data_IF_323612720206
#
_entry.id   IF_323612720206
#
_cell.length_a   1.000
_cell.length_b   1.000
_cell.length_c   1.000
_cell.angle_alpha   90.00
_cell.angle_beta   90.00
_cell.angle_gamma   90.00
#
_symmetry.space_group_name_H-M   'P 1'
#
loop_
_entity.id
_entity.type
_entity.pdbx_description
1 polymer ?
#
# COMPACT_ATOMS: atom_id res chain seq x y z
N UNK A 1 10.44 10.68 -24.44
CA UNK A 1 10.60 9.33 -24.17
C UNK A 1 8.90 8.82 -23.88
N UNK A 2 8.77 7.39 -24.60
CA UNK A 2 7.41 6.83 -24.03
C UNK A 2 7.33 5.64 -23.63
N UNK A 3 6.84 5.46 -22.30
CA UNK A 3 6.47 4.69 -21.54
C UNK A 3 5.05 4.44 -21.08
N UNK A 4 5.00 2.87 -21.41
CA UNK A 4 3.67 2.42 -21.02
C UNK A 4 3.57 1.70 -19.21
N UNK A 5 2.93 1.79 -18.76
CA UNK A 5 2.75 1.21 -17.41
C UNK A 5 2.04 0.25 -17.08
N UNK A 6 1.74 -1.09 -17.19
CA UNK A 6 0.89 -2.11 -17.10
C UNK A 6 0.69 -2.63 -14.91
N UNK A 7 -0.41 -1.53 -14.84
CA UNK A 7 -0.49 -1.39 -13.03
C UNK A 7 -1.68 -2.67 -12.82
N UNK A 8 -1.44 -3.14 -11.72
CA UNK A 8 -2.06 -4.49 -11.09
C UNK A 8 -4.04 -3.25 -10.74
N UNK A 9 -3.89 -2.23 -10.85
CA UNK A 9 -5.05 -1.70 -10.49
C UNK A 9 -5.55 -0.27 -11.09
N UNK A 10 -6.59 0.76 -11.03
CA UNK A 10 -6.78 2.15 -10.95
C UNK A 10 -6.10 2.56 -10.03
N UNK A 11 -6.09 4.27 -9.74
CA UNK A 11 -5.86 4.64 -8.62
C UNK A 11 -6.71 4.79 -7.10
N UNK A 12 -7.25 3.80 -7.36
CA UNK A 12 -8.32 3.20 -6.19
C UNK A 12 -7.12 2.11 -5.41
N UNK A 13 -6.43 1.56 -6.43
CA UNK A 13 -5.59 0.42 -5.48
C UNK A 13 -4.22 0.85 -4.62
N UNK A 14 -3.83 1.10 -3.53
CA UNK A 14 -3.02 2.03 -2.49
C UNK A 14 -1.77 1.71 -3.77
N UNK A 15 -0.90 0.41 -4.16
CA UNK A 15 -0.02 0.20 -4.72
C UNK A 15 0.08 0.68 -5.74
N UNK A 16 -0.38 0.98 -6.80
CA UNK A 16 -0.91 1.55 -8.46
C UNK A 16 -1.07 3.08 -8.13
N UNK A 17 -1.79 3.67 -6.67
CA UNK A 17 -1.83 5.16 -6.67
C UNK A 17 -0.02 5.54 -6.31
N UNK A 18 0.48 4.94 -5.40
CA UNK A 18 1.95 5.34 -4.76
C UNK A 18 2.87 5.03 -5.51
N UNK A 19 2.68 3.68 -6.34
CA UNK A 19 3.75 3.73 -7.09
C UNK A 19 3.69 3.99 -8.66
N UNK A 20 2.55 4.54 -9.18
CA UNK A 20 2.55 5.60 -10.71
C UNK A 20 1.82 6.42 -10.80
N UNK A 21 0.59 6.34 -10.38
CA UNK A 21 -0.77 7.53 -10.51
C UNK A 21 0.06 8.85 -9.86
N UNK A 22 0.67 8.90 -8.65
CA UNK A 22 0.87 9.88 -8.44
C UNK A 22 1.65 10.64 -8.72
N UNK A 23 2.76 10.41 -9.72
CA UNK A 23 3.93 10.37 -10.26
C UNK A 23 3.65 11.02 -12.35
N UNK A 24 2.39 10.60 -12.73
CA UNK A 24 1.80 11.12 -13.88
C UNK A 24 2.06 12.48 -14.17
N UNK A 25 1.47 13.21 -13.59
CA UNK A 25 2.17 14.84 -13.49
C UNK A 25 3.53 15.14 -13.13
N UNK A 26 4.49 14.97 -12.47
CA UNK A 26 5.52 14.77 -13.01
C UNK A 26 6.37 14.27 -14.13
N UNK A 27 6.43 12.95 -14.63
CA UNK A 27 6.27 12.67 -15.85
C UNK A 27 6.12 13.41 -16.88
N UNK A 28 5.26 13.82 -17.28
CA UNK A 28 4.15 15.09 -18.12
C UNK A 28 5.19 16.01 -18.19
N UNK A 29 5.59 16.59 -17.18
CA UNK A 29 6.88 18.00 -16.90
C UNK A 29 8.05 17.25 -17.43
N UNK A 30 8.73 16.11 -16.96
CA UNK A 30 10.05 15.62 -17.88
C UNK A 30 9.83 15.40 -18.74
N UNK A 31 8.58 15.73 -19.94
CA UNK A 31 8.33 15.29 -21.33
C UNK A 31 8.42 13.68 -21.42
N UNK A 32 8.37 12.83 -20.52
CA UNK A 32 7.97 11.60 -20.22
C UNK A 32 6.32 11.47 -20.61
N UNK A 33 6.42 10.76 -22.12
CA UNK A 33 4.82 10.32 -22.11
C UNK A 33 4.83 9.03 -21.83
N UNK A 34 3.66 8.80 -20.02
CA UNK A 34 3.73 8.17 -19.96
C UNK A 34 1.98 7.02 -20.33
N UNK A 35 1.74 6.11 -20.89
CA UNK A 35 0.17 5.35 -20.59
C UNK A 35 0.30 4.66 -19.98
N UNK A 36 -0.75 4.48 -19.09
CA UNK A 36 -1.10 3.58 -17.68
C UNK A 36 -2.05 2.95 -18.28
N UNK A 37 -1.97 1.73 -18.40
CA UNK A 37 -3.24 0.22 -18.47
C UNK A 37 -3.46 -0.36 -16.67
N UNK A 38 -4.17 0.12 -16.83
CA UNK A 38 -4.69 -0.36 -15.56
C UNK A 38 -5.74 -1.66 -15.60
N UNK A 39 -4.89 -3.37 -14.81
CA UNK A 39 -6.06 -4.52 -15.08
C UNK A 39 -7.00 -4.41 -14.25
N UNK A 40 -7.11 -4.04 -13.25
CA UNK A 40 -8.59 -3.45 -12.28
C UNK A 40 -9.01 -2.61 -11.90
N UNK A 41 -9.70 -2.11 -12.49
CA UNK A 41 -11.19 -0.76 -12.47
C UNK A 41 -11.65 -0.50 -11.05
N UNK A 42 -12.10 0.36 -11.18
CA UNK A 42 -13.35 0.90 -9.52
C UNK A 42 -14.32 -0.34 -9.72
N UNK A 43 -14.98 -1.16 -10.57
CA UNK A 43 -16.09 -2.47 -10.53
C UNK A 43 -15.54 -3.31 -10.04
N UNK A 44 -13.92 -3.49 -10.04
CA UNK A 44 -13.26 -4.69 -9.28
C UNK A 44 -13.41 -4.68 -7.32
N UNK A 45 -13.44 -2.85 -6.83
CA UNK A 45 -13.16 -3.14 -5.73
C UNK A 45 -15.07 -3.08 -5.31
N UNK A 46 -15.65 -3.05 -6.61
CA UNK A 46 -17.02 -2.48 -5.46
C UNK A 46 -17.54 -3.93 -5.70
N UNK A 47 -17.08 -5.21 -6.32
CA UNK A 47 -17.52 -6.41 -6.71
C UNK A 47 -16.61 -6.65 -5.18
N UNK A 48 -15.71 -6.89 -4.57
CA UNK A 48 -15.02 -6.74 -3.68
C UNK A 48 -15.75 -6.74 -2.39
N UNK A 49 -16.58 -5.75 -2.39
CA UNK A 49 -17.52 -5.29 -1.01
C UNK A 49 -19.10 -6.29 -0.77
N UNK A 50 -19.33 -6.76 -1.94
CA UNK A 50 -20.36 -7.69 -1.93
C UNK A 50 -20.03 -8.99 -0.91
N UNK A 51 -21.16 -9.04 -0.15
CA UNK A 51 -20.85 -9.83 0.95
C UNK A 51 -20.75 -11.26 0.57
N UNK A 52 -21.98 -11.97 0.17
CA UNK A 52 -22.05 -13.34 -0.65
C UNK A 52 -20.60 -13.48 -1.30
N UNK A 53 -20.01 -14.83 -0.82
CA UNK A 53 -18.68 -15.49 -1.23
C UNK A 53 -19.37 -15.72 -2.63
N UNK A 54 -20.56 -16.49 -2.72
CA UNK A 54 -20.80 -17.29 -4.24
C UNK A 54 -21.33 -15.93 -5.45
N UNK A 55 -22.17 -15.06 -4.96
CA UNK A 55 -22.21 -13.88 -5.78
C UNK A 55 -20.97 -13.33 -6.40
N UNK A 56 -19.99 -12.94 -5.24
CA UNK A 56 -18.31 -12.29 -5.83
C UNK A 56 -17.86 -12.73 -6.55
N UNK A 57 -17.94 -14.19 -5.98
CA UNK A 57 -17.27 -14.83 -7.10
C UNK A 57 -17.87 -15.08 -8.53
N UNK A 58 -18.92 -15.04 -8.71
CA UNK A 58 -19.96 -14.93 -9.75
C UNK A 58 -19.66 -13.94 -11.18
N UNK A 59 -19.80 -12.80 -10.07
CA UNK A 59 -19.48 -11.61 -10.83
C UNK A 59 -17.78 -11.38 -11.05
N UNK A 60 -16.96 -11.47 -10.17
CA UNK A 60 -15.34 -11.23 -10.14
C UNK A 60 -15.00 -12.23 -11.43
N UNK A 61 -15.42 -13.59 -11.52
CA UNK A 61 -14.67 -14.36 -13.31
C UNK A 61 -14.81 -13.74 -14.29
N UNK A 62 -16.34 -13.31 -14.66
CA UNK A 62 -16.35 -12.93 -16.12
C UNK A 62 -16.00 -11.34 -16.14
N UNK A 63 -15.66 -10.65 -14.71
CA UNK A 63 -15.39 -9.40 -14.82
C UNK A 63 -13.65 -9.75 -15.20
N UNK A 64 -13.07 -10.31 -14.80
CA UNK A 64 -11.51 -10.74 -14.81
C UNK A 64 -11.22 -11.00 -15.86
N UNK A 65 -12.11 -11.88 -16.76
CA UNK A 65 -11.77 -12.56 -18.13
C UNK A 65 -12.10 -11.16 -19.23
N UNK A 66 -12.79 -10.38 -18.72
CA UNK A 66 -13.26 -8.59 -19.35
C UNK A 66 -11.52 -8.19 -19.58
N UNK A 67 -11.31 -7.94 -18.13
CA UNK A 67 -9.94 -7.38 -17.86
C UNK A 67 -8.43 -7.70 -18.45
N UNK A 68 -8.69 -9.26 -18.51
CA UNK A 68 -8.12 -9.81 -19.32
C UNK A 68 -7.75 -9.63 -20.82
N UNK A 69 -8.53 -10.17 -21.36
CA UNK A 69 -9.30 -9.56 -22.99
C UNK A 69 -8.35 -8.19 -23.31
N UNK A 70 -9.04 -7.33 -22.39
CA UNK A 70 -8.59 -5.97 -22.43
C UNK A 70 -7.06 -5.64 -22.68
N UNK A 71 -6.55 -5.78 -21.80
CA UNK A 71 -5.19 -6.20 -21.48
C UNK A 71 -4.62 -7.02 -22.43
N UNK A 72 -4.86 -7.88 -22.86
CA UNK A 72 -4.31 -9.04 -24.09
C UNK A 72 -4.45 -7.78 -25.24
N UNK A 73 -5.54 -7.21 -25.51
CA UNK A 73 -5.77 -6.68 -26.88
C UNK A 73 -4.67 -5.00 -26.85
N UNK A 74 -4.31 -4.80 -25.41
CA UNK A 74 -3.26 -3.61 -25.08
C UNK A 74 -2.27 -3.92 -25.85
N UNK A 75 -1.68 -5.09 -25.31
CA UNK A 75 -1.01 -6.20 -25.84
C UNK A 75 -0.27 -6.27 -27.25
N UNK A 76 -1.84 -6.91 -28.03
CA UNK A 76 -1.22 -6.92 -29.49
C UNK A 76 -1.31 -5.87 -30.19
N UNK A 77 -2.13 -4.49 -29.72
CA UNK A 77 -1.68 -3.18 -30.18
C UNK A 77 -1.03 -2.47 -29.84
N UNK A 78 0.25 -2.76 -28.36
CA UNK A 78 1.23 -2.03 -28.57
C UNK A 78 2.26 -1.61 -29.08
N UNK A 79 2.11 -0.48 -29.79
CA UNK A 79 3.34 0.37 -30.51
C UNK A 79 4.37 0.57 -29.79
N UNK A 80 5.86 1.19 -30.49
CA UNK A 80 6.95 1.12 -29.95
C UNK A 80 7.09 1.65 -28.56
N UNK A 81 7.81 1.16 -27.76
CA UNK A 81 7.62 2.02 -26.46
C UNK A 81 8.98 1.95 -25.93
N UNK A 82 9.71 3.46 -25.09
CA UNK A 82 10.82 2.91 -25.21
C UNK A 82 11.49 2.37 -23.54
N UNK A 83 10.44 2.09 -23.07
CA UNK A 83 10.68 1.30 -21.79
C UNK A 83 9.03 1.08 -21.15
N UNK A 84 8.62 -0.18 -20.94
CA UNK A 84 7.25 -1.45 -19.86
C UNK A 84 8.00 -1.75 -18.80
N UNK A 85 6.73 -1.12 -17.82
CA UNK A 85 7.08 -1.15 -16.21
C UNK A 85 6.09 -1.82 -16.41
N UNK A 86 6.33 -3.09 -15.32
CA UNK A 86 5.07 -3.48 -15.29
C UNK A 86 5.21 -4.09 -13.85
N UNK A 87 3.63 -3.78 -12.87
CA UNK A 87 3.53 -3.70 -11.38
C UNK A 87 3.65 -5.14 -11.22
N UNK A 88 4.41 -6.14 -10.57
CA UNK A 88 4.11 -7.30 -10.63
C UNK A 88 4.41 -8.08 -11.53
N UNK A 89 3.39 -8.21 -12.69
CA UNK A 89 3.27 -9.33 -13.23
C UNK A 89 1.66 -8.39 -13.89
N UNK A 90 1.93 -9.11 -15.66
CA UNK A 90 1.06 -9.00 -16.33
C UNK A 90 -0.47 -9.54 -15.84
N UNK A 91 -0.15 -10.50 -15.98
CA UNK A 91 -1.88 -11.56 -15.87
C UNK A 91 -1.44 -12.80 -14.36
N UNK A 92 -2.00 -11.96 -13.15
CA UNK A 92 -2.13 -12.94 -12.37
C UNK A 92 -2.57 -14.38 -12.53
N UNK A 93 -1.35 -15.05 -11.58
CA UNK A 93 -1.79 -16.75 -11.51
C UNK A 93 -1.71 -17.52 -13.45
N UNK A 94 -1.80 -16.24 -14.45
CA UNK A 94 -1.11 -16.81 -15.49
C UNK A 94 0.09 -17.44 -15.72
N UNK A 95 0.51 -18.38 -16.60
CA UNK A 95 1.91 -18.52 -17.01
C UNK A 95 2.68 -17.12 -17.68
N UNK A 96 4.36 -17.14 -17.99
CA UNK A 96 4.25 -15.87 -17.78
C UNK A 96 4.84 -15.77 -19.73
N UNK A 97 4.10 -15.95 -20.37
CA UNK A 97 3.79 -16.32 -21.93
C UNK A 97 3.92 -14.88 -22.16
N UNK A 98 2.97 -13.61 -22.32
CA UNK A 98 2.96 -12.50 -22.03
C UNK A 98 4.25 -11.55 -22.30
N UNK A 99 4.95 -11.96 -20.76
CA UNK A 99 6.12 -11.42 -20.91
C UNK A 99 7.21 -11.96 -21.34
N UNK A 100 6.78 -13.03 -21.90
CA UNK A 100 8.02 -14.07 -22.84
C UNK A 100 7.83 -13.39 -24.21
N UNK A 101 6.57 -13.37 -24.40
CA UNK A 101 6.77 -12.43 -25.59
C UNK A 101 6.71 -10.88 -25.71
N UNK A 102 6.92 -9.88 -24.67
CA UNK A 102 7.67 -8.54 -24.93
C UNK A 102 9.41 -8.78 -24.72
N UNK A 103 9.29 -9.90 -24.54
CA UNK A 103 11.12 -9.87 -24.45
C UNK A 103 11.47 -10.59 -25.79
N UNK A 104 10.43 -11.32 -26.55
CA UNK A 104 10.58 -11.93 -27.60
C UNK A 104 10.75 -11.07 -28.87
N UNK A 105 9.89 -9.76 -28.92
CA UNK A 105 9.21 -8.46 -29.60
C UNK A 105 10.76 -7.34 -28.83
N UNK A 106 11.99 -7.84 -28.34
CA UNK A 106 12.79 -7.22 -27.68
C UNK A 106 12.49 -5.37 -26.95
N UNK A 107 11.50 -5.64 -26.49
CA UNK A 107 11.40 -4.23 -25.60
C UNK A 107 11.75 -4.53 -24.00
N UNK A 108 12.20 -3.33 -23.63
CA UNK A 108 12.94 -3.22 -22.57
C UNK A 108 11.72 -3.23 -21.21
N UNK A 109 12.41 -4.54 -20.66
CA UNK A 109 10.62 -4.27 -19.13
C UNK A 109 11.34 -4.40 -18.07
N UNK A 110 10.56 -3.47 -17.35
CA UNK A 110 11.30 -3.05 -16.04
C UNK A 110 9.71 -4.01 -14.95
N UNK A 111 10.87 -4.59 -14.25
CA UNK A 111 9.46 -5.53 -12.96
C UNK A 111 9.44 -4.36 -12.03
N UNK A 112 8.66 -3.67 -11.24
CA UNK A 112 8.19 -3.24 -9.90
C UNK A 112 7.38 -4.20 -9.03
N UNK A 113 8.07 -3.52 -7.94
CA UNK A 113 7.62 -4.05 -6.95
C UNK A 113 7.06 -3.24 -5.47
N UNK A 114 6.43 -3.36 -4.87
CA UNK A 114 6.36 -2.65 -3.26
C UNK A 114 6.24 -3.72 -2.09
N UNK A 115 5.46 -4.94 -2.39
CA UNK A 115 5.34 -5.87 -1.66
C UNK A 115 6.16 -7.08 -1.82
N UNK A 116 6.03 -7.90 -1.16
CA UNK A 116 6.64 -9.08 -0.77
C UNK A 116 6.16 -10.17 -1.31
N UNK A 117 5.50 -10.12 -2.97
CA UNK A 117 4.54 -10.72 -4.08
C UNK A 117 5.36 -12.33 -4.26
N UNK A 118 6.69 -12.41 -3.84
CA UNK A 118 7.07 -13.61 -3.78
C UNK A 118 6.55 -15.16 -2.83
N UNK A 119 6.17 -14.18 -2.13
CA UNK A 119 5.48 -14.97 -1.22
C UNK A 119 3.86 -15.80 -1.20
N UNK A 120 3.61 -15.10 -1.96
CA UNK A 120 2.11 -15.71 -2.85
C UNK A 120 2.26 -16.71 -3.57
N UNK A 121 1.21 -17.62 -3.12
CA UNK A 121 0.80 -18.80 -3.70
C UNK A 121 1.05 -19.03 -5.48
N UNK A 122 1.49 -19.70 -6.18
CA UNK A 122 1.28 -19.64 -7.09
C UNK A 122 2.26 -18.81 -7.90
N UNK A 123 3.18 -17.68 -7.06
CA UNK A 123 4.38 -17.00 -7.60
C UNK A 123 5.72 -17.53 -7.39
N UNK A 124 5.83 -18.49 -6.82
CA UNK A 124 7.45 -18.89 -6.82
C UNK A 124 8.25 -19.24 -7.36
N UNK A 125 7.67 -19.77 -8.53
CA UNK A 125 8.31 -19.70 -9.97
C UNK A 125 8.33 -18.78 -10.92
N UNK A 126 6.77 -18.12 -10.93
CA UNK A 126 6.98 -17.19 -11.92
C UNK A 126 7.87 -15.69 -11.97
N UNK A 127 7.60 -15.26 -10.58
CA UNK A 127 8.31 -14.15 -10.36
C UNK A 127 9.66 -14.13 -10.48
N UNK A 128 10.83 -15.05 -10.14
CA UNK A 128 12.55 -15.41 -10.62
C UNK A 128 12.38 -15.60 -12.17
N UNK A 129 11.01 -16.07 -12.88
CA UNK A 129 11.12 -16.07 -14.37
C UNK A 129 11.22 -14.74 -14.67
N UNK A 130 10.30 -13.51 -14.42
CA UNK A 130 9.85 -12.55 -14.80
C UNK A 130 11.14 -11.40 -14.61
N UNK A 131 11.96 -11.60 -13.48
CA UNK A 131 13.31 -10.72 -12.91
C UNK A 131 14.30 -11.61 -13.73
N UNK A 132 14.33 -12.43 -14.12
CA UNK A 132 15.32 -13.02 -14.66
C UNK A 132 15.35 -12.53 -16.55
N UNK A 133 14.06 -12.39 -16.95
CA UNK A 133 13.74 -12.03 -18.56
C UNK A 133 13.87 -10.52 -18.67
N UNK A 134 13.58 -10.03 -17.36
CA UNK A 134 13.09 -8.24 -17.28
C UNK A 134 14.85 -7.17 -17.25
N UNK A 135 14.74 -6.12 -18.35
CA UNK A 135 15.58 -5.82 -18.15
C UNK A 135 16.29 -5.16 -16.60
N UNK A 136 15.33 -4.92 -16.02
CA UNK A 136 16.05 -4.46 -14.76
C UNK A 136 14.41 -4.63 -13.49
N UNK A 137 14.88 -4.27 -12.28
CA UNK A 137 13.80 -4.32 -11.62
C UNK A 137 13.82 -3.29 -10.61
N UNK A 138 12.36 -2.72 -10.56
CA UNK A 138 12.14 -1.22 -9.66
C UNK A 138 11.87 -2.03 -8.63
N UNK A 139 12.32 -1.33 -6.96
CA UNK A 139 11.78 -2.34 -5.64
C UNK A 139 11.42 -1.08 -4.74
N UNK A 140 10.70 -1.39 -3.75
CA UNK A 140 10.14 -0.42 -2.81
C UNK A 140 11.32 -0.24 -1.43
N UNK A 141 12.03 -1.23 -1.22
CA UNK A 141 13.21 -1.30 -0.12
C UNK A 141 14.37 -2.78 -0.32
N UNK A 142 15.27 -2.51 0.34
CA UNK A 142 16.23 -3.33 0.55
C UNK A 142 16.49 -4.73 0.21
N UNK A 143 15.30 -4.82 1.35
CA UNK A 143 14.96 -6.70 1.60
C UNK A 143 14.11 -7.18 0.61
N UNK A 144 13.29 -6.48 -0.86
CA UNK A 144 12.78 -6.44 -1.83
C UNK A 144 14.13 -6.32 -2.85
N UNK A 145 14.99 -5.77 -2.80
CA UNK A 145 16.27 -5.70 -3.53
C UNK A 145 17.13 -7.00 -3.55
N UNK A 146 17.17 -7.42 -2.00
CA UNK A 146 18.10 -8.25 -1.64
C UNK A 146 17.42 -10.07 -2.73
N UNK A 147 16.21 -9.73 -2.85
CA UNK A 147 15.33 -10.75 -3.14
C UNK A 147 15.81 -10.70 -4.52
N UNK A 148 15.22 -9.49 -5.29
CA UNK A 148 15.35 -9.16 -6.97
C UNK A 148 16.84 -9.63 -7.65
N UNK A 149 18.00 -9.12 -6.99
CA UNK A 149 19.23 -9.16 -6.91
C UNK A 149 19.48 -10.51 -7.15
N UNK A 150 18.82 -11.76 -7.29
CA UNK A 150 19.04 -13.21 -6.84
C UNK A 150 19.01 -13.60 -8.59
N UNK A 151 18.23 -13.11 -8.95
CA UNK A 151 17.45 -12.77 -10.61
C UNK A 151 17.77 -12.01 -11.39
N UNK A 152 17.91 -10.94 -11.36
CA UNK A 152 18.41 -9.37 -11.86
C UNK A 152 19.19 -8.73 -11.52
N UNK A 153 20.06 -8.64 -12.63
CA UNK A 153 21.67 -7.54 -12.34
C UNK A 153 21.33 -6.54 -12.25
N UNK A 154 20.32 -5.62 -12.69
CA UNK A 154 19.95 -4.23 -12.69
C UNK A 154 18.45 -3.96 -11.47
N UNK A 155 19.17 -4.14 -10.48
CA UNK A 155 17.41 -3.35 -9.63
C UNK A 155 18.10 -2.12 -9.06
N UNK A 156 17.22 -1.27 -8.50
CA UNK A 156 16.95 -0.01 -8.21
C UNK A 156 15.72 -0.05 -7.17
N UNK A 157 16.27 0.46 -5.90
CA UNK A 157 15.34 0.58 -5.12
C UNK A 157 14.89 2.15 -4.62
N UNK A 158 13.46 2.20 -5.20
CA UNK A 158 12.95 3.71 -5.07
C UNK A 158 11.83 3.59 -4.15
N UNK A 159 12.32 3.94 -2.93
CA UNK A 159 10.82 4.02 -1.79
C UNK A 159 9.68 4.42 -2.19
N UNK A 160 9.06 3.81 -1.60
CA UNK A 160 7.01 4.78 -1.71
C UNK A 160 7.56 5.79 -0.97
N UNK A 161 6.99 6.90 -1.31
CA UNK A 161 7.02 7.99 -1.26
C UNK A 161 5.37 8.67 -1.09
N UNK A 162 4.63 10.23 -0.29
CA UNK A 162 3.33 10.23 -0.18
C UNK A 162 3.61 11.70 -1.10
N UNK A 163 2.83 12.21 -2.09
CA UNK A 163 2.63 13.58 -2.80
C UNK A 163 2.10 14.56 -1.54
N UNK A 164 3.58 15.16 -0.97
CA UNK A 164 3.41 16.31 0.11
C UNK A 164 2.54 17.41 0.00
N UNK A 165 2.09 18.17 -1.28
CA UNK A 165 0.87 18.44 -1.80
C UNK A 165 -0.73 18.60 -1.37
N UNK A 166 -0.70 17.13 -1.83
CA UNK A 166 -2.03 16.31 -1.49
C UNK A 166 -1.83 16.14 0.31
N UNK A 167 -0.99 15.04 0.51
CA UNK A 167 -0.88 14.73 2.59
C UNK A 167 -0.37 15.90 2.93
N UNK A 168 -0.46 16.83 3.97
CA UNK A 168 0.17 17.83 4.59
C UNK A 168 -0.94 18.14 5.79
N UNK A 169 0.51 18.92 6.74
CA UNK A 169 -0.33 19.12 8.00
C UNK A 169 -2.14 19.80 7.72
N UNK A 170 -2.96 20.00 8.52
CA UNK A 170 -3.86 21.04 8.74
C UNK A 170 -3.52 22.46 8.92
N UNK A 171 -3.60 23.38 8.31
CA UNK A 171 -3.07 24.93 8.50
C UNK A 171 -3.77 25.34 9.57
N UNK A 172 -4.94 25.10 9.71
CA UNK A 172 -6.05 25.48 10.62
C UNK A 172 -6.06 24.89 12.21
N UNK A 173 -5.43 23.68 12.16
CA UNK A 173 -5.06 23.36 13.48
C UNK A 173 -3.76 23.96 14.02
N UNK A 174 -3.72 24.25 15.08
CA UNK A 174 -2.85 25.00 15.95
C UNK A 174 -2.03 23.91 16.61
N UNK A 175 -1.11 23.64 16.29
CA UNK A 175 0.43 22.56 17.18
C UNK A 175 0.24 22.74 18.12
N UNK A 176 -0.03 22.07 19.35
CA UNK A 176 -0.68 22.35 20.62
C UNK A 176 -1.78 22.46 21.15
N UNK A 177 -2.98 22.87 19.99
CA UNK A 177 -4.04 23.63 20.70
C UNK A 177 -4.90 21.83 21.27
N UNK A 178 -4.91 20.87 20.32
CA UNK A 178 -5.56 19.66 20.76
C UNK A 178 -5.16 19.23 21.74
N UNK A 179 -3.76 19.09 22.60
CA UNK A 179 -4.07 18.35 24.16
C UNK A 179 -4.59 19.84 25.41
N UNK A 180 -4.97 20.61 24.58
CA UNK A 180 -5.48 21.57 26.04
C UNK A 180 -7.19 21.92 26.13
N UNK A 181 -7.87 21.39 25.14
CA UNK A 181 -9.26 21.71 24.62
C UNK A 181 -9.54 20.41 24.73
N UNK A 182 -9.46 19.48 24.00
CA UNK A 182 -10.12 17.94 23.19
C UNK A 182 -9.75 16.86 24.08
N UNK A 183 -10.70 16.52 25.45
CA UNK A 183 -10.72 15.34 26.07
C UNK A 183 -10.85 14.25 25.46
N UNK A 184 -10.81 14.20 23.83
CA UNK A 184 -10.87 12.92 22.82
C UNK A 184 -9.27 12.49 22.19
N UNK A 185 -8.93 11.42 22.40
CA UNK A 185 -7.99 11.08 21.59
C UNK A 185 -8.53 10.00 20.62
N UNK A 186 -7.88 10.62 19.42
CA UNK A 186 -8.47 9.52 18.03
C UNK A 186 -7.23 9.19 17.77
N UNK A 187 -6.87 7.50 18.07
CA UNK A 187 -5.93 6.45 17.58
C UNK A 187 -6.60 6.64 16.16
N UNK A 188 -5.44 6.48 14.89
CA UNK A 188 -5.82 6.11 13.66
C UNK A 188 -5.27 4.98 12.62
N UNK A 189 -5.59 4.11 12.46
CA UNK A 189 -5.47 3.24 11.26
C UNK A 189 -5.90 3.37 10.07
N UNK A 190 -5.35 2.86 9.29
CA UNK A 190 -5.80 2.97 8.06
C UNK A 190 -5.37 1.55 7.18
N UNK A 191 -5.82 1.09 6.45
CA UNK A 191 -5.58 -0.16 5.32
C UNK A 191 -6.42 -1.11 4.76
N UNK A 192 -6.50 -1.59 4.10
CA UNK A 192 -7.26 -2.77 3.37
C UNK A 192 -7.56 -3.97 4.49
N UNK A 193 -8.74 -4.33 4.19
CA UNK A 193 -9.25 -5.58 5.05
C UNK A 193 -9.03 -6.72 5.34
N UNK A 194 -7.85 -6.82 4.62
CA UNK A 194 -6.90 -8.34 5.23
C UNK A 194 -5.81 -7.77 5.78
N UNK A 195 -5.75 -6.82 6.17
CA UNK A 195 -4.55 -6.34 7.94
C UNK A 195 -5.39 -6.41 8.68
N UNK A 196 -6.81 -6.16 8.78
CA UNK A 196 -7.40 -5.78 10.37
C UNK A 196 -7.21 -6.42 10.95
N UNK A 197 -6.36 -7.91 11.01
CA UNK A 197 -6.16 -8.80 12.26
C UNK A 197 -5.04 -8.08 12.73
N UNK A 198 -4.20 -7.28 12.31
CA UNK A 198 -3.27 -6.48 12.73
C UNK A 198 -3.40 -6.39 14.15
N UNK A 199 -4.51 -5.44 13.89
CA UNK A 199 -5.11 -4.75 14.92
C UNK A 199 -5.52 -5.59 16.35
N UNK A 200 -5.34 -7.11 16.43
CA UNK A 200 -5.91 -7.46 17.44
C UNK A 200 -4.79 -7.23 18.48
N UNK A 201 -3.40 -6.73 18.19
CA UNK A 201 -2.31 -6.60 19.10
C UNK A 201 -2.34 -5.54 19.72
N UNK A 202 -3.42 -4.38 19.63
CA UNK A 202 -3.42 -3.23 20.18
C UNK A 202 -4.93 -3.28 21.03
N UNK A 203 -5.45 -4.23 20.50
CA UNK A 203 -6.95 -4.45 21.78
C UNK A 203 -6.79 -4.71 23.22
N UNK A 204 -5.49 -5.42 23.72
CA UNK A 204 -5.39 -5.52 25.19
C UNK A 204 -4.75 -4.01 25.97
N UNK A 205 -3.82 -3.14 25.33
CA UNK A 205 -3.63 -2.09 25.26
C UNK A 205 -4.56 -1.03 25.33
N UNK A 206 -5.51 -0.70 24.39
CA UNK A 206 -7.04 0.15 24.13
C UNK A 206 -7.82 -0.16 25.12
N UNK A 207 -8.29 -1.10 25.44
CA UNK A 207 -9.12 -1.29 26.87
C UNK A 207 -8.27 -0.74 28.27
N UNK A 208 -6.81 -1.06 28.47
CA UNK A 208 -6.45 -0.72 29.26
C UNK A 208 -6.63 0.57 29.29
N UNK A 209 -6.21 1.83 28.40
CA UNK A 209 -6.39 2.78 28.09
C UNK A 209 -7.63 3.66 28.32
N UNK A 210 -8.67 3.27 27.39
CA UNK A 210 -9.88 3.60 27.84
C UNK A 210 -10.71 4.25 29.14
N UNK A 211 -10.54 3.74 30.69
CA UNK A 211 -10.79 3.55 31.55
C UNK A 211 -10.61 5.44 31.38
N UNK A 212 -9.02 5.84 31.40
CA UNK A 212 -8.29 7.00 31.96
C UNK A 212 -8.42 7.80 30.61
N UNK A 213 -8.13 7.55 29.57
CA UNK A 213 -8.63 8.46 28.41
C UNK A 213 -9.94 8.46 27.43
N UNK A 214 -10.36 9.27 27.22
CA UNK A 214 -11.78 9.42 26.13
C UNK A 214 -11.10 9.22 24.33
N UNK A 215 -10.88 7.86 25.07
CA UNK A 215 -9.80 7.35 23.45
C UNK A 215 -10.62 6.48 22.48
N UNK A 216 -10.99 6.60 21.18
CA UNK A 216 -11.38 5.91 20.06
C UNK A 216 -10.31 5.72 18.94
N UNK A 217 -10.73 4.35 18.68
CA UNK A 217 -10.02 3.58 17.37
C UNK A 217 -10.20 4.67 16.84
N UNK A 218 -9.75 4.89 15.40
CA UNK A 218 -10.56 5.16 14.19
C UNK A 218 -9.90 4.59 12.84
N UNK A 219 -10.96 3.37 12.68
CA UNK A 219 -10.61 2.63 11.56
C UNK A 219 -10.88 2.65 10.07
N UNK A 220 -10.31 3.41 9.18
CA UNK A 220 -10.58 3.79 7.67
C UNK A 220 -10.08 2.60 6.82
N UNK A 221 -11.03 1.91 5.99
CA UNK A 221 -11.11 0.41 5.67
C UNK A 221 -12.54 0.66 4.87
N UNK A 222 -12.33 -0.20 4.03
CA UNK A 222 -13.44 -0.92 3.14
C UNK A 222 -14.65 -1.85 4.26
N UNK A 223 -13.97 -2.22 5.24
CA UNK A 223 -14.87 -3.70 6.10
C UNK A 223 -14.98 -2.69 7.20
N UNK A 224 -15.27 -2.82 9.22
CA UNK A 224 -15.29 -2.62 9.87
C UNK A 224 -14.44 -3.94 10.89
N UNK A 225 -13.96 -3.36 11.51
CA UNK A 225 -12.93 -4.48 12.26
C UNK A 225 -14.17 -4.54 13.88
N UNK A 226 -13.42 -6.36 14.19
CA UNK A 226 -13.98 -6.44 15.13
C UNK A 226 -13.55 -6.52 16.07
N UNK A 227 -13.63 -6.10 17.40
CA UNK A 227 -12.51 -5.65 18.22
C UNK A 227 -13.46 -5.15 19.61
N UNK A 228 -14.44 -6.27 20.67
CA UNK A 228 -14.79 -6.32 21.08
C UNK A 228 -14.03 -5.69 22.49
N UNK A 229 -15.18 -4.59 23.38
CA UNK A 229 -14.23 -3.39 24.51
C UNK A 229 -13.27 -2.27 24.04
N UNK A 230 -13.17 -2.13 22.94
CA UNK A 230 -13.04 -1.15 21.99
C UNK A 230 -13.57 0.23 21.29
N UNK A 231 -13.65 1.03 21.67
CA UNK A 231 -14.59 2.12 21.05
C UNK A 231 -14.09 2.51 19.38
N UNK A 232 -14.84 2.32 18.55
CA UNK A 232 -14.57 2.26 17.22
C UNK A 232 -15.35 3.33 16.38
N UNK A 233 -14.53 4.70 16.13
CA UNK A 233 -14.65 5.28 15.08
C UNK A 233 -14.76 4.60 13.29
N UNK A 234 -15.41 3.89 13.18
CA UNK A 234 -15.59 3.06 11.35
C UNK A 234 -15.63 4.50 10.52
N UNK A 235 -14.78 4.28 9.33
CA UNK A 235 -15.18 5.04 8.59
C UNK A 235 -14.52 4.19 6.81
N UNK A 236 -15.65 4.30 6.18
CA UNK A 236 -15.56 3.52 4.82
C UNK A 236 -14.32 4.03 4.02
N UNK A 237 -13.48 3.32 3.47
CA UNK A 237 -12.31 4.40 3.10
C UNK A 237 -13.03 5.06 1.16
N UNK A 238 -12.22 6.33 1.37
CA UNK A 238 -12.96 7.12 0.76
C UNK A 238 -11.52 8.10 -0.10
N UNK A 239 -11.48 7.90 -1.61
CA UNK A 239 -10.15 8.49 -1.84
C UNK A 239 -9.94 9.88 -1.67
N UNK A 240 -11.30 10.56 -1.62
CA UNK A 240 -11.33 12.44 -1.89
C UNK A 240 -11.62 12.51 -0.12
N UNK A 241 -11.51 11.57 0.94
CA UNK A 241 -11.94 12.14 2.54
C UNK A 241 -10.04 11.50 3.36
N UNK A 242 -9.49 10.44 2.25
CA UNK A 242 -8.37 9.80 3.04
C UNK A 242 -7.41 10.88 3.76
N UNK A 243 -7.15 11.64 3.41
CA UNK A 243 -6.17 12.67 4.11
C UNK A 243 -7.07 13.58 5.35
N UNK A 244 -8.14 13.71 5.31
CA UNK A 244 -9.12 14.52 5.89
C UNK A 244 -9.30 13.44 7.57
N UNK A 245 -9.34 12.23 7.08
CA UNK A 245 -9.55 11.22 8.04
C UNK A 245 -8.74 11.11 8.66
N UNK A 246 -7.40 11.61 8.24
CA UNK A 246 -5.71 11.19 8.85
C UNK A 246 -5.54 12.22 9.81
N UNK A 247 -5.79 13.68 9.26
CA UNK A 247 -5.80 14.92 9.75
C UNK A 247 -6.07 15.01 11.27
N UNK A 248 -7.26 14.47 11.19
CA UNK A 248 -7.95 14.87 12.60
C UNK A 248 -7.02 14.00 13.75
N UNK A 249 -6.79 12.89 13.18
CA UNK A 249 -6.11 11.82 14.70
C UNK A 249 -4.69 12.40 15.31
N UNK A 250 -4.93 11.93 16.88
CA UNK A 250 -3.79 12.03 17.54
C UNK A 250 -2.71 11.56 17.35
N UNK A 251 -3.17 10.48 17.32
CA UNK A 251 -1.59 9.07 16.71
C UNK A 251 -1.99 7.84 15.77
N UNK A 252 -1.18 7.95 14.76
CA UNK A 252 -1.55 6.95 13.86
C UNK A 252 -0.51 5.44 14.30
N UNK A 253 -1.52 4.40 14.07
CA UNK A 253 -0.44 3.21 14.36
C UNK A 253 -0.56 2.35 13.06
N UNK A 254 0.51 1.57 13.11
CA UNK A 254 1.35 0.35 12.25
C UNK A 254 1.33 -0.62 12.71
N UNK A 255 0.73 -1.30 13.54
CA UNK A 255 1.06 -2.88 14.09
C UNK A 255 1.30 -3.80 13.01
N UNK A 256 2.06 -4.80 12.66
CA UNK A 256 2.76 -5.88 11.98
C UNK A 256 3.17 -7.12 12.85
N UNK A 257 2.61 -8.17 12.36
CA UNK A 257 3.86 -8.74 13.16
C UNK A 257 5.02 -9.64 12.41
N UNK A 258 5.86 -9.71 12.58
CA UNK A 258 6.99 -9.74 12.04
C UNK A 258 7.17 -11.06 11.33
N UNK A 259 6.73 -10.55 10.26
CA UNK A 259 6.89 -12.09 9.07
C UNK A 259 7.48 -12.01 7.38
N UNK A 260 8.43 -12.68 7.40
CA UNK A 260 9.03 -12.39 5.96
C UNK A 260 7.98 -11.58 5.21
N UNK A 261 6.33 -11.44 4.71
CA UNK A 261 5.57 -10.66 4.03
C UNK A 261 5.33 -9.47 4.93
N UNK A 262 5.63 -9.01 5.98
CA UNK A 262 5.75 -8.03 6.67
C UNK A 262 7.11 -7.10 6.66
N UNK A 263 7.66 -7.84 6.91
CA UNK A 263 9.16 -7.06 6.39
C UNK A 263 9.86 -6.84 5.23
N UNK A 264 9.19 -7.07 4.01
CA UNK A 264 8.71 -6.37 2.54
C UNK A 264 7.84 -5.29 2.41
N UNK A 265 6.99 -5.13 3.54
CA UNK A 265 6.36 -3.31 3.43
C UNK A 265 6.44 -2.67 3.01
N UNK A 266 6.24 -1.41 2.80
CA UNK A 266 7.18 -0.26 1.99
C UNK A 266 6.91 1.07 2.90
N UNK A 267 6.09 0.64 4.37
CA UNK A 267 5.74 1.79 5.02
C UNK A 267 4.63 2.86 5.23
N UNK A 268 3.69 2.30 3.69
CA UNK A 268 3.14 3.75 3.41
C UNK A 268 2.51 4.28 4.54
N UNK A 269 1.27 3.53 5.25
CA UNK A 269 0.96 4.28 6.58
C UNK A 269 1.56 5.15 7.16
N UNK A 270 2.76 4.88 7.76
CA UNK A 270 4.15 5.82 8.50
C UNK A 270 4.01 6.95 7.34
N UNK A 271 4.12 6.72 6.46
CA UNK A 271 4.69 8.28 5.79
C UNK A 271 3.09 8.71 5.13
N UNK A 272 1.97 8.51 5.09
CA UNK A 272 1.02 9.31 5.34
C UNK A 272 0.59 9.85 6.65
N UNK A 273 0.77 9.40 8.18
CA UNK A 273 0.63 9.85 9.05
C UNK A 273 1.68 10.75 9.09
N UNK A 274 2.67 10.80 8.85
CA UNK A 274 3.75 11.83 9.05
C UNK A 274 3.72 12.65 8.21
N UNK A 275 2.99 12.46 6.73
CA UNK A 275 3.17 13.89 5.94
C UNK A 275 2.06 14.72 6.70
N UNK A 276 1.11 14.23 7.11
CA UNK A 276 -0.08 14.61 7.70
C UNK A 276 0.01 15.82 9.42
N UNK A 277 1.63 15.37 9.73
CA UNK A 277 1.95 15.67 11.02
C UNK A 277 1.29 15.00 12.24
N UNK A 278 1.02 13.52 11.92
CA UNK A 278 0.10 12.72 12.71
C UNK A 278 1.44 11.82 13.45
N UNK A 279 2.38 12.10 14.72
CA UNK A 279 3.18 11.32 14.98
C UNK A 279 2.38 9.38 15.16
N UNK A 280 3.26 8.73 14.95
CA UNK A 280 3.14 7.24 14.54
C UNK A 280 3.92 6.41 15.99
N UNK A 281 3.16 5.50 16.50
CA UNK A 281 3.08 3.96 16.87
C UNK A 281 3.65 2.79 16.30
N UNK A 282 4.53 2.68 16.03
CA UNK A 282 4.32 1.47 15.02
C UNK A 282 5.08 -0.24 15.02
N UNK A 283 4.95 -1.01 14.67
CA UNK A 283 5.69 -2.38 14.87
C UNK A 283 7.26 -2.58 14.54
N UNK A 284 8.27 -2.68 14.79
CA UNK A 284 9.64 -2.63 14.25
C UNK A 284 9.76 -4.08 13.70
N UNK A 285 9.47 -3.61 12.22
CA UNK A 285 9.09 -4.68 11.65
C UNK A 285 9.56 -3.81 10.36
N UNK A 286 10.72 -4.54 9.28
CA UNK A 286 10.65 -3.84 8.20
C UNK A 286 11.38 -2.45 8.22
N UNK A 287 10.83 -2.09 6.94
CA UNK A 287 11.35 -0.30 7.11
C UNK A 287 10.59 0.70 7.80
N UNK A 288 9.96 0.31 9.22
CA UNK A 288 9.31 0.62 9.93
C UNK A 288 10.32 1.21 10.91
N UNK A 289 11.23 0.69 11.46
CA UNK A 289 12.63 0.70 11.98
C UNK A 289 13.41 1.72 10.83
N UNK A 290 13.28 2.20 10.09
CA UNK A 290 13.76 3.37 9.51
C UNK A 290 13.21 4.87 9.58
N UNK A 291 11.81 4.00 9.32
CA UNK A 291 10.85 5.27 9.46
C UNK A 291 11.17 5.96 10.78
N UNK A 292 10.83 5.64 11.80
CA UNK A 292 10.10 5.87 12.75
C UNK A 292 11.68 6.09 13.59
N UNK A 293 11.64 7.52 13.86
CA UNK A 293 12.72 7.90 15.32
C UNK A 293 11.87 8.51 16.62
N UNK A 294 11.97 7.05 17.54
CA UNK A 294 11.76 7.09 18.76
C UNK A 294 11.72 8.42 19.58
N UNK A 295 11.25 8.91 19.49
CA UNK A 295 11.07 10.36 20.46
C UNK A 295 10.95 11.32 19.90
N UNK A 296 10.99 11.40 18.19
CA UNK A 296 10.96 12.79 17.61
C UNK A 296 9.28 12.96 16.74
N UNK A 297 9.57 11.49 16.17
CA UNK A 297 8.77 11.27 14.76
C UNK A 297 7.32 10.28 15.35
N UNK A 298 7.91 9.44 16.30
CA UNK A 298 7.26 8.20 16.84
C UNK A 298 7.73 7.21 17.57
N UNK A 299 6.88 6.10 18.24
CA UNK A 299 7.62 5.26 18.44
C UNK A 299 7.83 3.74 18.05
N UNK A 300 8.22 2.80 18.43
CA UNK A 300 8.56 1.37 18.39
C UNK A 300 7.44 0.64 19.60
N UNK A 301 6.82 -0.27 19.30
CA UNK A 301 6.34 -1.09 19.95
C UNK A 301 6.53 -2.36 19.66
N UNK A 302 6.72 -3.32 20.91
CA UNK A 302 7.39 -4.67 20.22
C UNK A 302 6.25 -5.86 20.72
N UNK A 303 6.17 -5.05 21.95
CA UNK A 303 4.95 -6.02 23.01
C UNK A 303 4.10 -5.36 23.23
N UNK A 304 3.08 -5.70 24.16
CA UNK A 304 1.38 -5.67 24.96
C UNK A 304 2.20 -4.57 25.44
N UNK A 305 3.02 -4.51 26.22
CA UNK A 305 3.59 -3.28 26.92
C UNK A 305 3.92 -2.59 26.72
N UNK A 306 4.82 -2.32 25.83
CA UNK A 306 4.65 -0.94 24.57
C UNK A 306 4.40 -0.68 23.81
N UNK A 307 3.29 -1.48 23.75
CA UNK A 307 2.40 -0.72 23.52
C UNK A 307 1.26 0.25 24.03
N UNK A 308 1.16 0.08 25.28
CA UNK A 308 0.45 0.22 26.15
C UNK A 308 1.30 1.83 26.38
N UNK A 309 2.60 1.91 26.89
CA UNK A 309 3.32 2.42 27.40
C UNK A 309 3.70 3.54 26.32
N UNK A 310 3.78 3.73 25.20
CA UNK A 310 3.82 4.42 23.99
C UNK A 310 2.62 4.85 23.23
N UNK A 311 1.48 4.54 24.01
CA UNK A 311 0.19 5.27 23.71
C UNK A 311 -0.43 6.03 24.63
N UNK A 312 0.43 5.59 25.64
CA UNK A 312 -0.47 6.55 26.75
C UNK A 312 0.89 7.72 27.00
N UNK A 313 2.24 7.82 26.21
CA UNK A 313 3.24 8.54 26.50
C UNK A 313 2.40 10.10 25.45
#
# INVERSE_FOLDING_TARGET
>A
MTVTYFSKSSIIGPSSRYRVFQFLPHFQAAGIDCHVDALFGETYFSILKVRSCALRTLLKIPYALVCFLQRLWTLLTLGRRDLIVIEGQLFPYAPPLAERLLRWCRYRVAIEMDDAIYLTPGHEQKLPALLSMATGAIVGNARLAAYATQFSSRVCVVPTVVDTERFKPDSTRSIGSSAQNSEAITIVWIGLAYNLKYLDVLAPALRALQPTFHLTLRVVCSQPPYMPGVEIDFRSWDFQREVADLQDATIGVMPLEDTEWARGKCGLKLLQYLAVGVPAVASPVGVNRDIIVNGENGFLASTEQDWYERLET
#
